data_IF_354973635205
#
_entry.id   IF_354973635205
#
_cell.length_a   1.000
_cell.length_b   1.000
_cell.length_c   1.000
_cell.angle_alpha   90.00
_cell.angle_beta   90.00
_cell.angle_gamma   90.00
#
_symmetry.space_group_name_H-M   'P 1'
#
loop_
_entity.id
_entity.type
_entity.pdbx_description
1 polymer ?
#
# COMPACT_ATOMS: atom_id res chain seq x y z
N UNK A 1 4.66 -28.63 10.68
CA UNK A 1 3.45 -29.81 10.14
C UNK A 1 2.90 -29.06 9.07
N UNK A 2 2.01 -29.59 8.70
CA UNK A 2 1.39 -29.31 7.12
C UNK A 2 0.94 -28.17 7.15
N UNK A 3 0.40 -27.24 8.18
CA UNK A 3 0.14 -25.84 8.60
C UNK A 3 1.37 -25.14 8.41
N UNK A 4 2.53 -25.35 8.44
CA UNK A 4 3.06 -23.82 8.64
C UNK A 4 3.80 -24.10 6.92
N UNK A 5 3.73 -25.34 6.37
CA UNK A 5 4.21 -25.39 4.79
C UNK A 5 2.80 -24.59 3.88
N UNK A 6 1.47 -24.60 4.33
CA UNK A 6 0.42 -23.88 4.00
C UNK A 6 0.19 -22.60 4.00
N UNK A 7 1.03 -22.08 5.43
CA UNK A 7 1.01 -20.22 5.61
C UNK A 7 2.26 -19.73 5.12
N UNK A 8 3.40 -20.80 5.32
CA UNK A 8 4.92 -20.37 4.29
C UNK A 8 4.63 -19.94 2.86
N UNK A 9 3.51 -20.83 1.81
CA UNK A 9 3.56 -20.58 1.45
C UNK A 9 2.37 -19.76 0.82
N UNK A 10 1.13 -19.53 1.15
CA UNK A 10 -0.13 -18.52 1.71
C UNK A 10 1.17 -17.37 1.53
N UNK A 11 2.08 -16.77 2.20
CA UNK A 11 2.77 -15.76 2.52
C UNK A 11 3.96 -15.42 1.36
N UNK A 12 4.39 -16.38 0.78
CA UNK A 12 5.26 -16.14 -0.71
C UNK A 12 4.29 -16.34 -1.67
N UNK A 13 3.41 -16.24 -1.62
CA UNK A 13 2.38 -16.11 -3.08
C UNK A 13 1.87 -14.84 -3.42
N UNK A 14 1.46 -13.94 -1.75
CA UNK A 14 1.50 -13.09 -1.52
C UNK A 14 2.42 -11.67 -1.46
N UNK A 15 3.52 -12.07 -1.58
CA UNK A 15 4.91 -11.22 -1.48
C UNK A 15 4.90 -11.18 -3.23
N UNK A 16 4.74 -12.70 -4.10
CA UNK A 16 4.94 -12.71 -4.93
C UNK A 16 3.68 -11.12 -5.89
N UNK A 17 2.72 -11.48 -5.36
CA UNK A 17 1.35 -10.60 -6.14
C UNK A 17 1.62 -9.31 -5.47
N UNK A 18 2.06 -9.06 -4.76
CA UNK A 18 2.40 -6.93 -4.63
C UNK A 18 3.51 -7.27 -5.51
N UNK A 19 5.04 -8.01 -5.59
CA UNK A 19 5.85 -7.48 -5.90
C UNK A 19 5.51 -7.14 -7.60
N UNK A 20 5.12 -8.33 -8.08
CA UNK A 20 4.25 -8.64 -9.39
C UNK A 20 3.72 -7.42 -10.09
N UNK A 21 2.57 -6.66 -9.07
CA UNK A 21 1.98 -5.71 -9.60
C UNK A 21 3.36 -4.28 -9.48
N UNK A 22 3.96 -4.27 -8.42
CA UNK A 22 4.86 -3.09 -8.06
C UNK A 22 5.87 -3.34 -9.19
N UNK A 23 6.29 -4.32 -9.97
CA UNK A 23 7.00 -3.65 -10.71
C UNK A 23 6.33 -4.18 -12.46
N UNK A 24 5.39 -4.08 -12.74
CA UNK A 24 4.18 -4.17 -14.03
C UNK A 24 4.20 -2.47 -13.79
N UNK A 25 3.37 -1.66 -12.35
CA UNK A 25 3.84 -0.32 -12.41
C UNK A 25 5.37 0.35 -12.48
N UNK A 26 5.67 -0.42 -12.29
CA UNK A 26 7.36 0.44 -12.56
C UNK A 26 7.58 0.24 -14.21
N UNK A 27 7.80 -1.14 -14.83
CA UNK A 27 7.93 -1.24 -16.04
C UNK A 27 6.90 -0.52 -17.42
N UNK A 28 5.66 -0.64 -16.81
CA UNK A 28 4.81 -0.20 -17.79
C UNK A 28 4.21 1.60 -17.52
N UNK A 29 3.91 1.66 -16.28
CA UNK A 29 3.74 2.81 -15.95
C UNK A 29 4.59 3.95 -15.43
N UNK A 30 5.96 4.06 -15.18
CA UNK A 30 7.26 4.29 -14.96
C UNK A 30 7.16 4.93 -13.11
N UNK A 31 6.48 3.99 -12.54
CA UNK A 31 6.80 4.42 -11.13
C UNK A 31 8.06 3.81 -10.43
N UNK A 32 9.06 4.95 -9.94
CA UNK A 32 9.90 4.23 -9.02
C UNK A 32 9.67 2.97 -7.76
N UNK A 33 10.00 1.70 -8.24
CA UNK A 33 9.67 0.71 -7.25
C UNK A 33 11.03 0.56 -6.26
N UNK A 34 10.58 0.43 -5.22
CA UNK A 34 11.26 0.41 -4.08
C UNK A 34 10.89 -0.65 -3.06
N UNK A 35 10.48 -1.69 -3.61
CA UNK A 35 10.12 -3.11 -3.16
C UNK A 35 11.60 -3.84 -3.61
N UNK A 36 12.62 -3.22 -4.41
CA UNK A 36 13.67 -3.90 -5.01
C UNK A 36 14.96 -3.47 -3.69
N UNK A 37 14.91 -4.63 -3.34
CA UNK A 37 16.52 -4.43 -2.51
C UNK A 37 16.35 -5.97 -1.37
N UNK A 38 16.30 -7.05 -2.13
CA UNK A 38 16.85 -8.16 -1.01
C UNK A 38 18.19 -7.96 -2.04
N UNK A 39 19.06 -7.90 -1.66
CA UNK A 39 20.24 -9.05 -1.42
C UNK A 39 21.69 -8.14 -1.48
N UNK A 40 21.97 -7.05 -1.39
CA UNK A 40 23.28 -6.65 -0.82
C UNK A 40 23.12 -5.50 0.00
N UNK A 41 23.69 -5.10 1.17
CA UNK A 41 24.67 -4.50 1.80
C UNK A 41 23.75 -3.70 3.25
N UNK A 42 23.88 -4.72 4.73
CA UNK A 42 23.55 -4.85 5.51
C UNK A 42 24.05 -3.23 6.63
N UNK A 43 23.63 -2.33 6.15
CA UNK A 43 23.14 -0.87 6.42
C UNK A 43 21.40 -0.80 6.62
N UNK A 44 20.28 -1.00 7.60
CA UNK A 44 19.18 -1.09 6.92
C UNK A 44 18.71 -0.17 5.96
N UNK A 45 18.73 -0.23 4.77
CA UNK A 45 17.19 0.16 3.98
C UNK A 45 16.29 0.37 4.46
N UNK A 46 15.97 0.98 5.12
CA UNK A 46 14.09 1.11 5.67
C UNK A 46 13.21 1.44 4.66
N UNK A 47 12.84 0.46 4.25
CA UNK A 47 11.31 0.48 3.28
C UNK A 47 11.13 1.31 3.03
N UNK A 48 10.85 2.61 3.15
CA UNK A 48 9.95 3.53 3.56
C UNK A 48 8.66 3.45 2.63
N UNK A 49 8.90 3.20 1.29
CA UNK A 49 7.53 2.78 0.47
C UNK A 49 7.54 2.12 -0.37
N UNK A 50 6.36 1.61 -1.31
CA UNK A 50 6.73 0.27 -2.33
C UNK A 50 6.90 0.93 -3.47
N UNK A 51 5.91 1.86 -3.90
CA UNK A 51 6.17 2.95 -4.88
C UNK A 51 6.58 4.33 -4.43
N UNK A 52 6.74 4.83 -5.39
CA UNK A 52 7.47 6.50 -5.81
C UNK A 52 6.80 7.14 -6.94
N UNK A 53 6.19 8.16 -7.10
CA UNK A 53 5.99 8.93 -8.63
C UNK A 53 5.10 10.22 -8.22
N UNK A 54 5.71 11.07 -8.75
CA UNK A 54 4.91 12.58 -9.07
C UNK A 54 4.71 13.04 -7.97
N UNK A 55 5.41 13.45 -6.66
CA UNK A 55 5.28 13.13 -5.19
C UNK A 55 4.69 12.61 -4.26
N UNK A 56 4.50 11.50 -5.14
CA UNK A 56 3.38 10.49 -4.23
C UNK A 56 4.16 9.53 -3.63
N UNK A 57 4.05 9.50 -2.25
CA UNK A 57 4.72 8.20 -1.66
C UNK A 57 3.14 6.86 -1.95
N UNK A 58 3.15 5.90 -2.18
CA UNK A 58 2.41 4.70 -2.08
C UNK A 58 2.99 3.82 -1.27
N UNK A 59 1.93 2.92 -0.78
CA UNK A 59 1.83 1.90 0.05
C UNK A 59 0.71 0.98 -0.58
N UNK A 60 1.36 -0.51 -0.77
CA UNK A 60 0.30 -1.59 -1.70
C UNK A 60 0.19 -2.33 -0.44
N UNK A 61 -1.29 -2.52 -1.39
CA UNK A 61 -1.49 -3.82 -0.37
C UNK A 61 -2.86 -4.69 -1.36
N UNK A 62 -2.56 -6.12 -1.16
CA UNK A 62 -3.53 -6.66 -2.00
C UNK A 62 -4.34 -8.14 -1.18
N UNK A 63 -5.73 -7.74 -1.06
CA UNK A 63 -6.45 -8.34 -0.31
C UNK A 63 -7.89 -8.92 -0.50
N UNK A 64 -8.16 -9.91 0.12
CA UNK A 64 -10.03 -9.53 0.56
C UNK A 64 -10.27 -9.64 1.88
N UNK A 65 -9.82 -9.16 3.11
CA UNK A 65 -10.21 -9.32 4.37
C UNK A 65 -9.50 -8.07 4.86
N UNK A 66 -10.66 -7.53 6.16
CA UNK A 66 -10.37 -6.08 6.86
C UNK A 66 -8.72 -6.14 7.52
N UNK A 67 -8.53 -7.11 8.49
CA UNK A 67 -7.12 -6.99 8.55
C UNK A 67 -6.15 -7.03 7.65
N UNK A 68 -6.15 -7.89 6.84
CA UNK A 68 -4.90 -7.85 5.91
C UNK A 68 -4.99 -6.49 5.15
N UNK A 69 -6.05 -5.70 4.33
CA UNK A 69 -6.04 -4.42 4.01
C UNK A 69 -5.20 -3.38 4.95
N UNK A 70 -6.19 -3.40 6.21
CA UNK A 70 -5.62 -2.62 7.46
C UNK A 70 -4.28 -2.52 7.21
N UNK A 71 -3.14 -3.42 7.02
CA UNK A 71 -2.14 -3.24 7.01
C UNK A 71 -1.21 -2.07 6.01
N UNK A 72 -2.00 -1.78 5.08
CA UNK A 72 -1.53 -0.97 4.41
C UNK A 72 -1.73 0.37 4.81
N UNK A 73 -2.18 1.02 5.75
CA UNK A 73 -2.79 2.09 6.78
C UNK A 73 -1.39 2.25 8.01
N UNK A 74 -1.17 1.09 8.53
CA UNK A 74 0.08 1.27 9.53
C UNK A 74 1.17 1.30 8.68
N UNK A 75 1.14 0.53 7.34
CA UNK A 75 2.54 0.84 6.90
C UNK A 75 2.57 2.42 6.33
N UNK A 76 2.05 2.94 5.72
CA UNK A 76 1.98 4.32 5.07
C UNK A 76 1.70 5.28 6.00
N UNK A 77 1.75 5.34 7.69
CA UNK A 77 1.02 6.19 9.08
C UNK A 77 3.07 6.04 8.88
N UNK A 78 3.43 4.83 9.22
CA UNK A 78 5.02 4.65 9.74
C UNK A 78 6.33 5.02 8.81
N UNK A 79 5.71 5.08 7.50
CA UNK A 79 6.77 6.29 6.43
C UNK A 79 5.92 7.42 6.60
N UNK A 80 5.19 7.53 6.29
CA UNK A 80 4.98 8.96 6.14
C UNK A 80 5.76 9.99 8.19
N UNK A 81 5.82 9.56 9.12
CA UNK A 81 6.33 9.77 9.95
C UNK A 81 7.77 9.82 9.62
N UNK A 82 8.46 8.86 9.41
CA UNK A 82 10.06 8.71 8.76
C UNK A 82 10.07 9.79 8.13
N UNK A 83 9.74 9.99 7.25
CA UNK A 83 9.56 10.65 6.11
C UNK A 83 9.85 12.37 6.29
N UNK A 84 8.73 12.54 7.45
CA UNK A 84 8.40 14.05 7.70
C UNK A 84 9.92 14.60 8.70
N UNK A 85 10.72 13.78 9.49
CA UNK A 85 11.80 13.63 10.02
C UNK A 85 12.97 13.94 9.48
N UNK A 86 12.75 13.25 8.12
CA UNK A 86 14.23 13.98 7.02
C UNK A 86 15.04 12.71 7.94
N UNK A 87 15.07 11.40 7.87
CA UNK A 87 15.70 10.81 8.50
C UNK A 87 16.31 9.64 7.82
N UNK A 88 16.39 10.02 6.24
CA UNK A 88 17.49 9.17 5.43
C UNK A 88 17.96 10.72 4.83
N UNK A 89 19.21 10.53 4.27
CA UNK A 89 19.53 11.13 3.34
C UNK A 89 18.67 11.20 1.58
N UNK A 90 18.85 12.39 1.17
CA UNK A 90 18.28 12.14 -0.58
C UNK A 90 16.85 12.01 -0.67
N UNK A 91 16.41 12.01 0.62
CA UNK A 91 14.80 11.77 0.18
C UNK A 91 14.14 13.06 -0.81
N UNK A 92 13.19 12.42 -1.61
CA UNK A 92 12.25 13.49 -2.96
C UNK A 92 11.55 14.31 -2.69
N UNK A 93 11.10 14.63 -3.12
CA UNK A 93 9.75 15.56 -2.80
C UNK A 93 8.78 14.69 -2.43
N UNK A 94 7.88 15.21 -1.82
CA UNK A 94 6.13 14.39 -1.66
C UNK A 94 5.79 15.26 -0.66
N UNK A 95 4.07 15.44 -2.19
CA UNK A 95 3.21 16.16 -1.58
C UNK A 95 1.81 15.47 -1.07
N UNK A 96 1.59 13.89 -1.41
CA UNK A 96 1.09 13.53 -1.58
C UNK A 96 1.19 12.24 -0.98
N UNK A 97 0.79 11.47 0.07
CA UNK A 97 0.40 10.18 0.71
C UNK A 97 -0.77 9.19 -0.04
N UNK A 98 -0.15 8.18 -0.57
CA UNK A 98 -1.43 7.19 -1.38
C UNK A 98 -1.00 5.72 -0.86
N UNK A 99 -2.65 5.56 -0.42
CA UNK A 99 -2.43 4.03 -0.22
C UNK A 99 -3.86 3.65 -1.35
N UNK A 100 -2.77 2.30 -1.95
CA UNK A 100 -3.00 1.59 -3.10
C UNK A 100 -4.18 -0.20 -2.80
N UNK A 101 -5.26 0.07 -2.61
CA UNK A 101 -5.80 -1.06 -2.33
C UNK A 101 -6.03 -1.87 -3.25
N UNK A 102 -5.48 -3.48 -3.66
CA UNK A 102 -6.30 -4.40 -4.95
C UNK A 102 -7.33 -5.08 -3.82
N UNK A 103 -8.45 -5.00 -4.12
CA UNK A 103 -9.55 -6.36 -3.87
C UNK A 103 -9.38 -7.54 -4.55
N UNK A 104 -8.73 -8.22 -3.66
CA UNK A 104 -9.13 -9.79 -4.73
C UNK A 104 -10.67 -9.98 -4.68
N UNK A 105 -11.21 -9.98 -5.45
CA UNK A 105 -12.83 -10.15 -5.78
C UNK A 105 -13.35 -9.65 -7.08
N UNK A 106 -14.21 -11.26 -7.97
CA UNK A 106 -14.49 -11.23 -9.30
C UNK A 106 -15.13 -9.71 -9.22
N UNK A 107 -16.73 -9.63 -8.77
CA UNK A 107 -17.77 -8.42 -8.46
C UNK A 107 -16.98 -7.05 -7.63
N UNK A 108 -17.14 -5.67 -8.95
CA UNK A 108 -16.52 -5.01 -8.40
C UNK A 108 -17.32 -4.41 -7.23
N UNK A 109 -17.15 -2.81 -6.73
CA UNK A 109 -18.24 -2.09 -5.88
C UNK A 109 -18.90 -1.35 -6.41
N UNK A 110 -20.53 -1.14 -6.02
CA UNK A 110 -21.02 -0.27 -6.76
C UNK A 110 -20.53 1.13 -6.89
N UNK A 111 -20.59 1.72 -7.66
CA UNK A 111 -20.22 3.18 -7.92
C UNK A 111 -21.34 4.78 -6.96
N UNK A 112 -20.66 5.16 -6.76
CA UNK A 112 -21.76 6.56 -6.76
C UNK A 112 -20.37 7.44 -7.40
N UNK A 113 -21.56 8.05 -8.24
CA UNK A 113 -20.92 9.55 -9.20
C UNK A 113 -19.42 9.01 -9.82
N UNK A 114 -19.46 7.76 -10.46
CA UNK A 114 -18.04 7.27 -11.02
C UNK A 114 -17.07 6.98 -10.31
N UNK A 115 -17.11 6.77 -9.35
CA UNK A 115 -16.13 6.15 -7.76
C UNK A 115 -16.82 4.87 -7.02
N UNK A 116 -15.81 3.93 -6.52
CA UNK A 116 -16.27 2.95 -5.96
C UNK A 116 -16.69 3.44 -4.34
N UNK A 117 -17.86 3.09 -4.22
CA UNK A 117 -18.47 2.90 -2.91
C UNK A 117 -17.59 2.30 -1.98
N UNK A 118 -16.48 2.27 -1.09
CA UNK A 118 -16.01 1.87 -0.36
C UNK A 118 -16.90 2.00 1.14
N UNK A 119 -17.97 2.20 1.22
CA UNK A 119 -19.09 1.90 2.05
C UNK A 119 -19.71 1.03 1.85
N UNK A 120 -19.66 -0.11 0.75
CA UNK A 120 -20.58 -1.48 0.38
C UNK A 120 -19.58 -2.21 1.15
N UNK A 121 -18.48 -1.68 1.25
CA UNK A 121 -17.47 -2.56 1.89
C UNK A 121 -17.99 -3.37 3.39
N UNK A 122 -18.57 -4.81 3.79
CA UNK A 122 -18.57 -4.99 5.20
C UNK A 122 -17.09 -4.78 6.35
N UNK A 123 -16.52 -4.32 5.60
CA UNK A 123 -15.04 -3.85 6.54
C UNK A 123 -14.72 -2.65 7.41
N UNK A 124 -15.56 -2.59 8.06
CA UNK A 124 -16.20 -1.18 9.57
C UNK A 124 -14.23 -1.43 10.06
N UNK A 125 -13.54 -2.17 10.44
CA UNK A 125 -12.16 -1.93 10.83
C UNK A 125 -11.44 -0.98 10.00
N UNK A 126 -11.60 -1.77 8.64
CA UNK A 126 -10.46 -0.98 7.18
C UNK A 126 -11.07 0.82 6.99
N UNK A 127 -12.43 1.10 7.05
CA UNK A 127 -13.20 2.10 6.78
C UNK A 127 -12.59 3.03 8.33
N UNK A 128 -12.87 2.56 9.21
CA UNK A 128 -12.16 3.70 10.74
C UNK A 128 -10.80 3.75 10.61
N UNK A 129 -9.74 2.64 9.92
CA UNK A 129 -8.48 2.71 10.19
C UNK A 129 -8.27 4.04 8.90
N UNK A 130 -8.81 4.20 7.35
CA UNK A 130 -8.56 5.17 6.55
C UNK A 130 -9.31 6.81 6.73
N UNK A 131 -10.01 6.57 7.86
CA UNK A 131 -10.51 7.62 8.39
C UNK A 131 -9.90 8.57 9.23
N UNK A 132 -9.07 7.49 10.47
CA UNK A 132 -8.06 7.78 10.84
C UNK A 132 -6.56 8.04 10.54
N UNK A 133 -6.28 7.86 9.39
CA UNK A 133 -4.97 7.91 8.62
C UNK A 133 -5.56 8.50 7.78
N UNK A 134 -6.55 9.27 6.93
CA UNK A 134 -6.62 10.58 6.64
C UNK A 134 -6.15 11.62 7.16
N UNK A 135 -6.65 11.59 8.37
CA UNK A 135 -6.68 12.94 9.97
C UNK A 135 -5.29 13.12 9.95
N UNK A 136 -4.47 11.97 10.09
CA UNK A 136 -3.03 11.83 10.00
C UNK A 136 -2.63 12.59 9.52
N UNK A 137 -2.31 11.90 7.88
CA UNK A 137 -1.62 12.43 6.91
C UNK A 137 -1.69 13.55 6.58
N UNK A 138 -3.20 14.75 6.93
CA UNK A 138 -3.37 15.13 6.59
C UNK A 138 -2.87 16.71 8.07
N UNK A 139 -2.66 15.96 9.36
CA UNK A 139 -1.47 16.57 10.30
C UNK A 139 -0.28 16.68 9.69
N UNK A 140 -0.08 16.10 9.39
CA UNK A 140 1.74 16.03 8.56
C UNK A 140 1.65 16.70 7.83
N UNK A 141 0.84 17.44 7.47
CA UNK A 141 1.12 18.29 6.04
C UNK A 141 0.75 18.05 4.93
N UNK A 142 0.52 16.93 4.54
CA UNK A 142 0.76 15.82 3.17
C UNK A 142 -1.00 15.56 2.85
N UNK A 143 -1.06 15.43 1.15
CA UNK A 143 -2.30 15.10 0.98
C UNK A 143 -2.74 13.54 0.75
N UNK A 144 -3.95 13.03 1.52
CA UNK A 144 -4.31 12.10 1.31
C UNK A 144 -4.68 11.15 0.02
N UNK A 145 -4.48 10.05 -0.68
CA UNK A 145 -5.31 9.80 -1.53
C UNK A 145 -5.70 7.62 -1.21
N UNK A 146 -6.64 7.11 -2.20
CA UNK A 146 -6.85 6.18 -1.70
C UNK A 146 -6.79 5.72 -3.30
N UNK A 147 -6.21 4.69 -3.56
CA UNK A 147 -6.64 3.76 -4.85
C UNK A 147 -7.34 2.60 -4.65
N UNK A 148 -8.17 2.43 -5.62
CA UNK A 148 -8.67 1.15 -5.69
C UNK A 148 -8.90 0.48 -6.78
N UNK A 149 -7.87 -0.74 -7.12
CA UNK A 149 -8.12 -1.99 -8.24
C UNK A 149 -8.62 -3.04 -7.76
N UNK A 150 -8.54 -3.94 -8.68
CA UNK A 150 -9.13 -4.91 -8.50
C UNK A 150 -8.27 -6.53 -8.86
N UNK A 151 -8.01 -7.53 -8.47
CA UNK A 151 -7.51 -8.66 -8.60
C UNK A 151 -8.54 -9.77 -9.00
N UNK A 152 -8.73 -9.62 -10.56
CA UNK A 152 -9.43 -10.98 -10.26
C UNK A 152 -8.95 -12.24 -10.47
N UNK A 153 -9.06 -13.28 -9.25
CA UNK A 153 -8.83 -14.55 -9.52
C UNK A 153 -9.94 -15.49 -9.96
#
# INVERSE_FOLDING_TARGET
GLADQEVKKKIKDKYYAERVFNNVLSEQFNFENHDRDSDETGVGKIELMDLYKDGTMYAVKIGNSSAKLSYVVEQSISSTRMYKHHLLPDMPQVDKVAVWIVLKRRTHLPEINGKPDISSLKMMMLKNRLDGWKKEVRILGYTPVVYLNYWED
#
